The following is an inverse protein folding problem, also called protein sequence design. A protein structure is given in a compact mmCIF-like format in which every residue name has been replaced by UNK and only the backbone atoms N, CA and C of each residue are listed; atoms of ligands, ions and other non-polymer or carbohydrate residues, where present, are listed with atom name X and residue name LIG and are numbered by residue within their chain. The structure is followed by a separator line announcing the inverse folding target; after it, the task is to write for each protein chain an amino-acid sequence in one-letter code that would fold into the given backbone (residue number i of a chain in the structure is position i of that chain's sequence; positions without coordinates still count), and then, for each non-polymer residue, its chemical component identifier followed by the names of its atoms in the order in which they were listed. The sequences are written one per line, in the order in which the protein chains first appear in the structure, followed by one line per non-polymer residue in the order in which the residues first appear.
data_IF_776223555369
#
_entry.id   IF_776223555369
#
_cell.length_a   1.000
_cell.length_b   1.000
_cell.length_c   1.000
_cell.angle_alpha   90.00
_cell.angle_beta   90.00
_cell.angle_gamma   90.00
#
_symmetry.space_group_name_H-M   'P 1'
#
loop_
_entity.id
_entity.type
_entity.pdbx_description
1 polymer ?
#
# COMPACT_ATOMS: atom_id res chain seq x y z
N UNK A 1 6.95 4.23 -8.90
CA UNK A 1 5.57 5.05 -8.63
C UNK A 1 4.43 4.89 -7.65
N UNK A 2 4.19 3.66 -7.61
CA UNK A 2 3.43 3.49 -6.48
C UNK A 2 4.25 3.68 -4.85
N UNK A 3 5.58 2.79 -5.12
CA UNK A 3 6.02 2.92 -4.17
C UNK A 3 6.44 4.46 -3.62
N UNK A 4 7.28 5.56 -4.20
CA UNK A 4 7.38 6.91 -4.17
C UNK A 4 6.00 7.35 -3.60
N UNK A 5 4.81 7.16 -3.83
CA UNK A 5 3.33 7.31 -3.38
C UNK A 5 3.08 6.48 -1.68
N UNK A 6 3.20 5.71 -1.61
CA UNK A 6 3.23 5.33 -0.47
C UNK A 6 4.56 5.56 0.68
N UNK A 7 5.82 5.33 0.39
CA UNK A 7 6.88 5.93 1.34
C UNK A 7 6.55 7.85 1.49
N UNK A 8 6.03 8.55 0.61
CA UNK A 8 5.26 9.68 1.02
C UNK A 8 4.22 9.76 2.10
N UNK A 9 3.44 9.23 1.57
CA UNK A 9 2.37 8.99 2.60
C UNK A 9 2.98 8.52 4.46
N UNK A 10 4.14 7.21 4.61
CA UNK A 10 4.55 7.02 5.32
C UNK A 10 5.37 7.82 6.10
N UNK A 11 5.96 9.02 5.33
CA UNK A 11 6.91 9.87 5.57
C UNK A 11 6.04 10.92 6.32
N UNK A 12 5.25 11.72 5.78
CA UNK A 12 3.56 12.67 6.05
C UNK A 12 3.06 12.10 7.14
N UNK A 13 3.22 11.08 7.47
CA UNK A 13 1.83 10.56 9.12
C UNK A 13 2.66 9.53 10.24
N UNK A 14 4.20 9.26 9.78
CA UNK A 14 5.15 8.82 10.52
C UNK A 14 4.63 7.44 11.30
N UNK A 15 4.11 6.86 9.99
CA UNK A 15 3.37 5.67 10.13
C UNK A 15 4.29 4.40 9.66
N UNK A 16 4.29 3.00 10.03
CA UNK A 16 5.58 2.14 9.46
C UNK A 16 4.90 1.87 8.65
N UNK A 17 3.39 1.62 8.05
CA UNK A 17 2.54 1.18 7.28
C UNK A 17 2.22 1.86 6.30
N UNK A 18 2.22 1.52 5.01
CA UNK A 18 1.18 2.48 4.13
C UNK A 18 0.33 1.52 3.04
N UNK A 19 -0.95 2.05 2.75
CA UNK A 19 -1.68 1.50 1.49
C UNK A 19 -1.85 2.22 0.49
N UNK A 20 -1.68 1.77 -0.43
CA UNK A 20 -2.99 2.49 -1.71
C UNK A 20 -2.99 1.35 -2.56
N UNK A 21 -3.94 1.34 -3.45
CA UNK A 21 -4.02 0.50 -4.86
C UNK A 21 -3.46 0.55 -5.96
N UNK A 22 -2.99 -0.44 -6.76
CA UNK A 22 -2.73 -0.97 -7.51
C UNK A 22 -3.51 -0.23 -8.30
N UNK A 23 -3.26 0.90 -9.22
CA UNK A 23 -4.70 1.60 -10.05
C UNK A 23 -3.79 0.95 -11.36
N UNK A 24 -4.93 1.06 -12.03
CA UNK A 24 -4.03 0.79 -13.72
C UNK A 24 -3.91 2.14 -15.01
N UNK A 25 -4.87 3.49 -14.50
CA UNK A 25 -4.28 4.15 -15.08
C UNK A 25 -2.78 4.97 -14.74
N UNK A 26 -2.81 5.72 -15.53
CA UNK A 26 -1.21 6.67 -15.16
C UNK A 26 -0.23 5.86 -16.35
N UNK A 27 0.76 6.66 -15.90
CA UNK A 27 1.88 6.29 -17.15
C UNK A 27 3.23 6.46 -16.71
N UNK A 28 4.10 5.65 -17.44
CA UNK A 28 5.48 5.55 -16.69
C UNK A 28 6.09 6.58 -16.66
N UNK A 29 6.85 7.31 -15.73
CA UNK A 29 7.28 8.23 -15.42
C UNK A 29 9.17 8.20 -15.49
N UNK A 30 9.45 9.06 -16.12
CA UNK A 30 11.13 8.73 -16.46
C UNK A 30 11.69 9.52 -15.42
N UNK A 31 13.10 8.85 -15.23
CA UNK A 31 13.53 9.40 -13.90
C UNK A 31 14.10 11.53 -14.26
N UNK A 32 14.19 11.73 -12.98
CA UNK A 32 14.42 13.24 -13.75
C UNK A 32 13.52 14.17 -12.55
N UNK A 33 13.59 15.45 -13.30
CA UNK A 33 12.58 16.48 -12.73
C UNK A 33 11.19 16.24 -12.99
N UNK A 34 10.72 16.10 -12.05
CA UNK A 34 9.44 16.13 -11.58
C UNK A 34 8.59 17.17 -12.05
N UNK A 35 7.30 17.28 -12.86
CA UNK A 35 6.40 17.99 -12.51
C UNK A 35 5.50 18.20 -12.05
N UNK A 36 3.96 19.05 -11.63
CA UNK A 36 3.14 18.68 -10.79
C UNK A 36 2.35 17.98 -11.38
N UNK A 37 2.23 17.92 -13.21
CA UNK A 37 1.25 17.05 -14.00
C UNK A 37 1.58 15.72 -14.06
N UNK A 38 3.27 15.84 -13.81
CA UNK A 38 3.43 14.04 -13.38
C UNK A 38 2.99 13.31 -11.96
N UNK A 39 2.68 14.41 -10.95
CA UNK A 39 1.97 14.01 -9.84
C UNK A 39 0.91 13.37 -9.96
N UNK A 40 0.09 14.07 -10.27
CA UNK A 40 -1.31 14.13 -10.86
C UNK A 40 -1.49 12.82 -11.79
N UNK A 41 -0.49 12.32 -12.38
CA UNK A 41 -0.87 11.20 -13.08
C UNK A 41 -0.75 9.83 -12.22
N UNK A 42 0.01 10.22 -11.23
CA UNK A 42 0.22 9.11 -10.38
C UNK A 42 -1.26 8.64 -8.98
N UNK A 43 -1.76 10.19 -9.08
CA UNK A 43 -3.37 9.86 -8.31
C UNK A 43 -4.17 10.99 -8.21
N UNK A 44 -4.73 11.00 -9.14
CA UNK A 44 -5.56 12.22 -10.36
C UNK A 44 -6.52 12.79 -8.84
N UNK A 45 -7.07 12.02 -8.24
CA UNK A 45 -8.00 12.38 -6.85
C UNK A 45 -7.77 12.89 -5.97
N UNK A 46 -6.25 13.46 -5.80
CA UNK A 46 -5.49 13.86 -4.86
C UNK A 46 -6.34 13.67 -3.59
N UNK A 47 -6.66 12.23 -3.02
CA UNK A 47 -7.42 12.18 -2.00
C UNK A 47 -6.48 12.45 -0.71
N UNK A 48 -7.21 12.71 0.61
CA UNK A 48 -7.00 13.24 1.69
C UNK A 48 -6.13 11.68 2.17
N UNK A 49 -5.28 11.83 2.96
CA UNK A 49 -4.42 10.76 3.85
C UNK A 49 -5.30 10.34 4.93
N UNK A 50 -5.54 8.67 5.55
CA UNK A 50 -5.97 8.62 6.26
C UNK A 50 -5.07 7.56 7.27
N UNK A 51 -5.19 7.30 8.33
CA UNK A 51 -4.87 6.55 9.50
C UNK A 51 -5.63 5.84 9.89
N UNK A 52 -5.11 4.14 10.39
CA UNK A 52 -6.04 3.61 11.32
C UNK A 52 -5.05 2.59 11.75
N UNK A 53 -5.65 1.80 12.92
CA UNK A 53 -5.07 0.77 13.55
C UNK A 53 -5.59 -0.46 12.99
N UNK A 54 -4.76 -1.33 12.48
CA UNK A 54 -4.69 -2.60 12.16
C UNK A 54 -4.26 -4.08 13.19
N UNK A 55 -4.61 -5.07 13.62
CA UNK A 55 -3.71 -5.87 14.07
C UNK A 55 -2.99 -7.03 12.54
N UNK A 56 -1.86 -7.32 13.15
CA UNK A 56 -1.23 -8.23 12.56
C UNK A 56 -2.29 -9.38 11.41
N UNK A 57 -3.27 -9.97 12.45
CA UNK A 57 -4.10 -10.94 11.56
C UNK A 57 -5.16 -10.23 10.26
N UNK A 58 -5.37 -8.88 10.87
CA UNK A 58 -6.45 -8.09 9.63
C UNK A 58 -5.48 -7.95 8.78
N UNK A 59 -4.13 -7.87 8.81
CA UNK A 59 -3.42 -7.31 7.62
C UNK A 59 -2.80 -8.54 6.71
N UNK A 60 -2.85 -9.64 7.41
CA UNK A 60 -2.98 -10.90 6.52
C UNK A 60 -4.42 -10.83 6.14
N UNK A 61 -5.20 -10.89 6.81
CA UNK A 61 -6.48 -11.51 6.07
C UNK A 61 -7.36 -10.15 4.80
N UNK A 62 -6.65 -8.57 5.08
CA UNK A 62 -6.72 -7.65 4.01
C UNK A 62 -6.21 -7.90 2.69
N UNK A 63 -4.55 -8.67 2.79
CA UNK A 63 -3.62 -8.97 1.89
C UNK A 63 -4.41 -10.12 1.03
N UNK A 64 -4.49 -11.68 1.82
CA UNK A 64 -5.18 -12.38 1.19
C UNK A 64 -6.54 -12.58 0.84
N UNK A 65 -7.55 -11.60 1.39
CA UNK A 65 -8.36 -11.17 0.41
C UNK A 65 -8.17 -10.55 -0.90
N UNK A 66 -7.08 -9.43 -0.93
CA UNK A 66 -6.81 -8.66 -2.43
C UNK A 66 -6.51 -9.38 -3.07
N UNK A 67 -5.29 -10.55 -2.46
CA UNK A 67 -4.82 -11.63 -3.30
C UNK A 67 -5.66 -12.55 -4.19
N UNK A 68 -6.83 -13.40 -3.36
CA UNK A 68 -7.94 -13.91 -3.82
C UNK A 68 -8.93 -13.51 -5.20
N UNK A 69 -8.87 -12.26 -4.48
CA UNK A 69 -9.82 -11.23 -5.73
C UNK A 69 -8.77 -10.86 -6.75
N UNK A 70 -7.86 -10.91 -6.72
CA UNK A 70 -6.87 -10.57 -7.76
C UNK A 70 -6.92 -12.22 -8.50
N UNK A 71 -6.23 -13.20 -8.19
CA UNK A 71 -6.14 -14.54 -8.68
C UNK A 71 -7.06 -15.73 -7.85
N UNK A 72 -8.31 -15.27 -7.85
CA UNK A 72 -9.21 -16.33 -7.62
C UNK A 72 -9.24 -17.40 -9.03
N UNK A 73 -9.76 -18.34 -8.80
CA UNK A 73 -9.75 -19.59 -9.49
C UNK A 73 -10.94 -19.73 -10.62
N UNK A 74 -12.48 -18.86 -9.89
CA UNK A 74 -13.57 -18.79 -10.34
C UNK A 74 -13.39 -17.43 -11.28
N UNK A 75 -13.10 -17.31 -12.68
CA UNK A 75 -13.06 -16.12 -12.75
C UNK A 75 -14.68 -15.33 -12.37
N UNK A 76 -15.53 -15.62 -11.83
CA UNK A 76 -16.71 -14.78 -11.54
C UNK A 76 -16.26 -14.11 -9.64
N UNK A 77 -15.36 -14.40 -9.62
CA UNK A 77 -14.61 -14.09 -8.38
C UNK A 77 -13.88 -13.43 -8.66
N UNK A 78 -13.42 -13.11 -9.58
CA UNK A 78 -11.97 -12.14 -10.18
C UNK A 78 -12.51 -10.33 -9.92
N UNK A 79 -12.16 -9.45 -9.32
CA UNK A 79 -11.90 -8.09 -8.95
C UNK A 79 -11.38 -7.37 -8.65
N UNK A 80 -10.79 -6.47 -9.27
CA UNK A 80 -9.28 -5.15 -8.81
C UNK A 80 -8.49 -5.35 -9.89
N UNK A 81 -8.17 -6.64 -10.09
CA UNK A 81 -7.06 -7.10 -11.19
C UNK A 81 -5.76 -6.46 -10.70
N UNK A 82 -5.65 -5.92 -9.50
CA UNK A 82 -4.18 -5.94 -8.75
C UNK A 82 -4.13 -6.16 -7.54
N UNK A 83 -2.67 -6.81 -7.14
CA UNK A 83 -2.05 -6.62 -5.94
C UNK A 83 -2.05 -4.93 -5.20
N UNK A 84 -2.72 -4.87 -3.59
CA UNK A 84 -2.50 -3.61 -3.04
C UNK A 84 -1.39 -3.48 -2.68
N UNK A 85 -1.33 -1.97 -3.19
CA UNK A 85 0.67 -1.49 -2.82
C UNK A 85 0.50 -0.84 -1.73
N UNK A 86 2.00 -1.57 -1.29
CA UNK A 86 2.49 -0.83 0.08
C UNK A 86 3.81 -0.34 -0.12
N UNK A 87 3.91 -0.12 1.03
CA UNK A 87 5.41 0.85 1.78
C UNK A 87 5.38 -0.21 3.26
N UNK A 88 7.09 -0.08 3.88
CA UNK A 88 7.07 -0.89 5.14
C UNK A 88 6.87 -1.94 5.25
N UNK A 89 6.32 -3.01 4.25
CA UNK A 89 5.89 -4.07 4.31
C UNK A 89 6.88 -5.11 3.00
N UNK A 90 7.74 -6.48 3.51
CA UNK A 90 7.97 -7.51 2.58
C UNK A 90 6.93 -8.74 2.80
N UNK A 91 6.38 -9.51 1.46
CA UNK A 91 5.52 -9.73 2.08
C UNK A 91 6.09 -10.99 0.78
N UNK A 92 6.13 -12.45 1.20
CA UNK A 92 6.49 -13.43 0.61
C UNK A 92 5.12 -14.26 0.60
N UNK A 93 5.01 -14.74 -0.87
CA UNK A 93 3.59 -15.53 -1.09
C UNK A 93 3.77 -16.56 -1.83
N UNK A 94 2.81 -16.92 -2.29
CA UNK A 94 2.41 -18.40 -3.18
C UNK A 94 1.01 -18.39 -3.87
N UNK A 95 1.24 -17.92 -5.07
CA UNK A 95 -0.71 -18.05 -5.81
C UNK A 95 -1.05 -19.35 -6.18
N UNK A 96 -0.18 -20.07 -6.04
CA UNK A 96 -1.06 -21.19 -6.30
C UNK A 96 -1.40 -21.82 -5.10
N UNK A 97 -1.29 -21.82 -4.02
CA UNK A 97 -1.67 -22.18 -2.71
C UNK A 97 -3.77 -21.87 -2.57
N UNK A 98 -4.05 -22.88 -1.91
CA UNK A 98 -5.57 -22.38 -1.54
C UNK A 98 -5.60 -20.55 -1.09
N UNK A 99 -6.77 -20.53 -1.17
CA UNK A 99 -7.13 -19.17 -0.26
C UNK A 99 -7.10 -18.84 0.87
N UNK A 100 -6.68 -18.14 1.75
CA UNK A 100 -6.19 -17.82 3.14
C UNK A 100 -4.70 -18.32 3.32
N UNK A 101 -4.17 -19.18 2.83
CA UNK A 101 -2.97 -19.80 2.87
C UNK A 101 -1.89 -19.23 1.07
N UNK A 102 -2.07 -17.47 1.29
CA UNK A 102 -1.41 -17.88 0.05
C UNK A 102 0.53 -16.69 0.46
N UNK A 103 0.08 -16.15 1.69
CA UNK A 103 0.88 -15.19 2.21
C UNK A 103 1.42 -16.42 3.27
N UNK A 104 3.03 -16.24 3.23
CA UNK A 104 3.60 -17.48 3.98
C UNK A 104 4.34 -16.62 4.77
N UNK A 105 4.98 -15.40 4.90
CA UNK A 105 5.42 -14.18 5.76
C UNK A 105 5.46 -13.05 5.23
N UNK A 106 4.85 -12.25 6.05
CA UNK A 106 4.89 -10.91 6.20
C UNK A 106 5.80 -10.18 7.20
N UNK A 107 7.07 -9.00 6.66
CA UNK A 107 7.66 -8.63 7.52
C UNK A 107 7.26 -7.21 7.44
N UNK A 108 7.37 -6.36 8.61
CA UNK A 108 7.45 -4.58 8.82
C UNK A 108 8.71 -4.21 9.57
N UNK A 109 9.33 -3.74 8.23
CA UNK A 109 10.60 -3.80 8.37
C UNK A 109 11.74 -4.90 8.14
N UNK A 110 12.10 -5.12 9.48
CA UNK A 110 13.18 -6.22 10.03
C UNK A 110 12.29 -7.38 10.62
N UNK A 111 11.34 -6.98 11.12
CA UNK A 111 10.88 -7.87 12.14
C UNK A 111 9.70 -8.96 11.38
N UNK A 112 9.36 -9.83 11.90
CA UNK A 112 8.18 -10.64 11.28
C UNK A 112 6.76 -9.68 11.74
N UNK A 113 6.03 -9.65 11.00
CA UNK A 113 4.88 -9.76 11.91
C UNK A 113 4.13 -10.19 12.45
N UNK A 114 3.71 -10.03 13.71
CA UNK A 114 2.68 -10.42 14.55
C UNK A 114 1.55 -10.13 14.94
N UNK A 115 0.72 -11.45 14.48
CA UNK A 115 -0.95 -11.40 14.46
C UNK A 115 -1.50 -10.36 15.19
N UNK A 116 -0.98 -10.96 16.47
CA UNK A 116 -1.69 -9.82 17.87
C UNK A 116 -1.12 -8.71 18.38
N UNK A 117 -0.37 -8.18 17.43
CA UNK A 117 0.28 -6.86 17.52
C UNK A 117 -0.50 -5.89 16.82
N UNK A 118 -1.18 -4.52 17.45
CA UNK A 118 -1.19 -3.63 16.59
C UNK A 118 -0.35 -2.53 16.00
N UNK A 119 -0.81 -2.45 14.67
CA UNK A 119 0.37 -1.58 13.69
C UNK A 119 -0.49 -0.62 13.56
N UNK A 120 -0.14 0.83 13.47
CA UNK A 120 -0.28 1.98 12.57
C UNK A 120 -0.17 2.11 11.40
N UNK A 121 -1.10 2.29 10.62
CA UNK A 121 -1.65 2.50 9.14
C UNK A 121 -1.95 3.68 8.25
N UNK A 122 -0.76 4.39 7.45
CA UNK A 122 -1.68 5.22 6.70
C UNK A 122 -2.65 4.46 4.93
N UNK A 123 -3.01 5.17 4.89
CA UNK A 123 -3.65 5.24 3.30
C UNK A 123 -4.44 6.02 2.97
N UNK A 124 -4.57 5.41 1.52
CA UNK A 124 -5.67 6.45 0.75
C UNK A 124 -6.79 6.22 -0.02
N UNK A 125 -7.85 6.38 0.31
CA UNK A 125 -9.20 5.72 -0.25
C UNK A 125 -9.61 4.26 0.82
N UNK A 126 -10.92 4.50 0.72
CA UNK A 126 -11.75 3.77 1.56
C UNK A 126 -11.30 1.88 0.89
N UNK A 127 -11.23 1.65 -0.67
CA UNK A 127 -10.41 0.41 -0.82
C UNK A 127 -8.95 0.32 -0.68
N UNK A 128 -8.50 0.94 -0.56
CA UNK A 128 -7.46 0.79 0.47
C UNK A 128 -7.28 -0.32 1.68
N UNK A 129 -7.78 0.49 2.63
CA UNK A 129 -8.33 -0.23 3.49
C UNK A 129 -9.93 -0.16 4.45
N UNK A 130 -10.82 -0.59 3.74
CA UNK A 130 -11.94 -1.24 4.03
C UNK A 130 -12.68 -0.54 5.45
N UNK A 131 -13.89 0.58 5.54
CA UNK A 131 -14.24 1.28 7.21
C UNK A 131 -14.27 -0.51 8.30
N UNK A 132 -14.72 -1.31 7.57
CA UNK A 132 -14.85 -2.68 8.45
C UNK A 132 -13.61 -3.59 8.79
N UNK A 133 -12.39 -2.89 8.52
CA UNK A 133 -11.30 -3.66 8.66
C UNK A 133 -10.19 -2.54 9.12
N UNK A 134 -9.61 -3.25 10.94
CA UNK A 134 -9.21 -2.04 12.05
C UNK A 134 -10.19 -1.12 12.89
N UNK A 135 -9.45 -0.46 13.21
CA UNK A 135 -10.03 0.68 14.22
C UNK A 135 -9.59 1.84 13.95
N UNK A 136 -9.98 2.81 14.89
CA UNK A 136 -9.34 4.38 14.90
C UNK A 136 -9.13 5.26 13.84
N UNK A 137 -10.02 5.21 12.45
CA UNK A 137 -9.88 5.97 11.65
C UNK A 137 -9.90 6.89 11.52
N UNK A 138 -8.99 7.63 11.20
CA UNK A 138 -9.03 9.01 10.99
C UNK A 138 -8.78 9.84 9.62
N UNK A 139 -9.14 10.69 9.36
CA UNK A 139 -8.76 11.94 8.12
C UNK A 139 -7.44 12.54 8.90
N UNK A 140 -6.40 12.44 7.99
CA UNK A 140 -5.32 13.75 8.38
C UNK A 140 -5.58 14.90 7.72
N UNK A 141 -5.36 16.30 7.70
CA UNK A 141 -4.92 17.42 6.63
C UNK A 141 -4.23 17.43 5.71
N UNK A 142 -3.73 16.28 5.24
CA UNK A 142 -2.63 16.33 4.46
C UNK A 142 -2.97 15.23 3.22
N UNK A 143 -2.77 16.08 1.70
CA UNK A 143 -3.55 15.57 0.60
C UNK A 143 -1.93 14.13 0.09
N UNK A 144 -2.38 13.26 -0.97
CA UNK A 144 -1.26 12.79 -1.35
C UNK A 144 -0.44 13.40 -2.22
N UNK A 145 -0.87 14.48 -2.94
CA UNK A 145 0.36 15.35 -3.89
C UNK A 145 0.82 15.76 -2.67
N UNK A 146 0.57 16.67 -1.61
CA UNK A 146 1.20 17.27 -0.93
C UNK A 146 2.42 16.42 0.06
N UNK A 147 1.79 15.41 0.11
CA UNK A 147 3.39 14.63 1.12
C UNK A 147 4.35 14.30 -0.26
N UNK A 148 3.75 13.71 -1.39
CA UNK A 148 4.43 13.66 -2.50
C UNK A 148 5.48 14.96 -2.60
N UNK A 149 5.10 16.01 -2.36
CA UNK A 149 5.91 17.70 -2.67
C UNK A 149 6.82 17.67 -1.68
N UNK A 150 6.09 17.34 -0.54
CA UNK A 150 6.88 17.24 1.01
C UNK A 150 8.36 16.70 0.92
N UNK A 151 7.83 15.56 0.70
CA UNK A 151 9.08 14.43 0.82
C UNK A 151 10.32 14.93 -0.15
N UNK A 152 9.76 14.74 -1.90
CA UNK A 152 10.50 15.67 -3.13
C UNK A 152 11.64 16.94 -2.43
N UNK A 153 10.76 17.55 -1.49
CA UNK A 153 11.44 19.09 -0.61
C UNK A 153 12.67 18.42 0.52
N UNK A 154 12.72 17.51 0.55
CA UNK A 154 14.07 16.81 1.31
C UNK A 154 15.00 16.31 0.46
N UNK A 155 14.78 16.14 -0.68
CA UNK A 155 15.94 15.96 -1.32
C UNK A 155 15.56 14.47 -2.71
N UNK A 156 16.00 14.21 -4.05
CA UNK A 156 15.85 13.53 -5.01
C UNK A 156 15.29 11.91 -4.40
N UNK A 157 14.55 11.86 -4.32
CA UNK A 157 13.80 10.13 -3.76
C UNK A 157 14.23 8.94 -4.82
N UNK A 158 14.80 8.14 -4.08
CA UNK A 158 15.47 7.07 -4.71
C UNK A 158 15.34 5.96 -4.00
N UNK A 159 14.50 4.91 -4.06
CA UNK A 159 13.97 3.88 -2.98
C UNK A 159 15.27 2.77 -3.38
N UNK A 160 15.55 2.51 -2.19
CA UNK A 160 16.57 1.10 -1.96
C UNK A 160 16.78 -0.16 -1.72
N UNK A 161 14.99 -0.39 -1.63
CA UNK A 161 14.28 -1.44 -1.75
C UNK A 161 13.67 -1.68 -2.38
N UNK A 162 13.29 -2.41 -3.49
CA UNK A 162 12.15 -2.59 -4.65
C UNK A 162 11.68 -3.32 -4.32
N UNK A 163 11.35 -4.36 -3.15
CA UNK A 163 10.70 -5.86 -3.31
C UNK A 163 10.14 -5.19 -2.17
N UNK A 164 8.42 -5.21 -2.39
CA UNK A 164 7.34 -5.81 -1.46
C UNK A 164 6.63 -6.62 -1.66
N UNK A 165 6.28 -7.93 -2.92
CA UNK A 165 5.57 -8.61 -3.09
C UNK A 165 7.08 -9.96 -3.76
N UNK A 166 6.92 -10.84 -3.21
CA UNK A 166 8.21 -11.68 -3.31
C UNK A 166 7.19 -13.08 -3.70
N UNK A 167 7.34 -13.64 -4.78
CA UNK A 167 7.35 -15.02 -5.09
C UNK A 167 7.98 -15.78 -4.94
N UNK A 168 7.76 -17.01 -4.28
CA UNK A 168 8.74 -17.98 -3.56
C UNK A 168 7.72 -19.23 -3.71
#
# INVERSE_FOLDING_TARGET
MDFFLNDAIRKATSTPISFSNGWRWGGAIPKGKLTLRDLYTIVPMDPVIMTAKLTGKEIIELLEENIENTFACDAFNQKGGYLKRNSGLKIYFKIENPYGQRIQKIFVGNDLLDSDKIYEVAYITVQAVPKNVGSDHKSTDIKSIEAMIQLLREGPYTRQDMESYIAI
#
